data_IF_408869850577
#
_entry.id   IF_408869850577
#
_cell.length_a   1.000
_cell.length_b   1.000
_cell.length_c   1.000
_cell.angle_alpha   90.00
_cell.angle_beta   90.00
_cell.angle_gamma   90.00
#
_symmetry.space_group_name_H-M   'P 1'
#
loop_
_entity.id
_entity.type
_entity.pdbx_description
1 polymer ?
#
# COMPACT_ATOMS: atom_id res chain seq x y z
N UNK A 1 -1.14 -8.82 -17.34
CA UNK A 1 -2.55 -9.04 -17.08
C UNK A 1 -2.92 -10.52 -17.26
N UNK A 2 -1.96 -11.28 -17.75
CA UNK A 2 -2.16 -12.70 -17.96
C UNK A 2 -3.49 -12.89 -18.69
N UNK A 3 -4.07 -14.07 -18.51
CA UNK A 3 -5.34 -14.38 -19.14
C UNK A 3 -6.29 -15.06 -18.15
N UNK A 4 -6.26 -14.58 -16.92
CA UNK A 4 -7.11 -15.13 -15.88
C UNK A 4 -7.60 -14.00 -14.97
N UNK A 5 -6.74 -13.60 -14.05
CA UNK A 5 -7.09 -12.52 -13.13
C UNK A 5 -5.82 -11.79 -12.70
N UNK A 6 -4.91 -11.64 -13.65
CA UNK A 6 -3.65 -10.95 -13.38
C UNK A 6 -3.84 -9.45 -13.59
N UNK A 7 -4.73 -9.12 -14.51
CA UNK A 7 -5.02 -7.72 -14.82
C UNK A 7 -5.18 -6.95 -13.51
N UNK A 8 -6.18 -7.36 -12.74
CA UNK A 8 -6.46 -6.70 -11.47
C UNK A 8 -5.19 -6.72 -10.61
N UNK A 9 -4.34 -7.69 -10.88
CA UNK A 9 -3.10 -7.83 -10.14
C UNK A 9 -2.18 -6.66 -10.48
N UNK A 10 -1.85 -6.57 -11.76
CA UNK A 10 -0.97 -5.51 -12.23
C UNK A 10 -1.53 -4.14 -11.81
N UNK A 11 -2.84 -4.04 -11.84
CA UNK A 11 -3.51 -2.81 -11.47
C UNK A 11 -3.28 -2.52 -9.98
N UNK A 12 -3.76 -3.44 -9.16
CA UNK A 12 -3.61 -3.31 -7.72
C UNK A 12 -2.12 -3.15 -7.36
N UNK A 13 -1.28 -3.77 -8.17
CA UNK A 13 0.16 -3.71 -7.96
C UNK A 13 0.64 -2.27 -8.11
N UNK A 14 0.68 -1.83 -9.36
CA UNK A 14 1.11 -0.47 -9.66
C UNK A 14 0.45 0.54 -8.72
N UNK A 15 -0.80 0.27 -8.39
CA UNK A 15 -1.54 1.14 -7.50
C UNK A 15 -0.94 1.07 -6.10
N UNK A 16 -0.67 -0.15 -5.67
CA UNK A 16 -0.09 -0.37 -4.35
C UNK A 16 1.28 0.31 -4.25
N UNK A 17 1.90 0.48 -5.41
CA UNK A 17 3.21 1.12 -5.46
C UNK A 17 3.05 2.62 -5.23
N UNK A 18 2.28 3.25 -6.10
CA UNK A 18 2.04 4.68 -6.00
C UNK A 18 1.30 4.97 -4.70
N UNK A 19 0.59 3.97 -4.22
CA UNK A 19 -0.17 4.10 -2.99
C UNK A 19 0.76 3.91 -1.80
N UNK A 20 1.78 3.09 -2.01
CA UNK A 20 2.75 2.81 -0.96
C UNK A 20 3.60 4.05 -0.65
N UNK A 21 3.94 4.78 -1.71
CA UNK A 21 4.73 5.97 -1.57
C UNK A 21 3.83 7.15 -1.20
N UNK A 22 2.61 7.11 -1.73
CA UNK A 22 1.63 8.15 -1.46
C UNK A 22 1.15 8.04 -0.02
N UNK A 23 1.15 6.82 0.48
CA UNK A 23 0.71 6.56 1.84
C UNK A 23 1.84 6.89 2.81
N UNK A 24 3.04 6.42 2.46
CA UNK A 24 4.21 6.66 3.28
C UNK A 24 4.40 8.17 3.50
N UNK A 25 4.30 8.91 2.41
CA UNK A 25 4.45 10.35 2.47
C UNK A 25 3.24 10.99 3.18
N UNK A 26 2.06 10.66 2.68
CA UNK A 26 0.83 11.19 3.25
C UNK A 26 0.77 10.87 4.74
N UNK A 27 1.44 9.78 5.12
CA UNK A 27 1.46 9.36 6.50
C UNK A 27 2.36 10.31 7.31
N UNK A 28 3.63 10.33 6.93
CA UNK A 28 4.60 11.19 7.60
C UNK A 28 4.05 12.62 7.65
N UNK A 29 3.44 13.02 6.55
CA UNK A 29 2.88 14.36 6.46
C UNK A 29 1.61 14.44 7.29
N UNK A 30 0.91 13.32 7.34
CA UNK A 30 -0.33 13.25 8.09
C UNK A 30 -0.06 13.56 9.56
N UNK A 31 1.10 13.09 10.02
CA UNK A 31 1.50 13.30 11.40
C UNK A 31 2.20 14.66 11.52
N UNK A 32 3.06 14.93 10.56
CA UNK A 32 3.80 16.19 10.55
C UNK A 32 2.80 17.35 10.58
N UNK A 33 1.68 17.16 9.91
CA UNK A 33 0.65 18.17 9.85
C UNK A 33 -0.10 18.21 11.19
N UNK A 34 -0.16 17.05 11.82
CA UNK A 34 -0.85 16.93 13.10
C UNK A 34 0.02 17.49 14.23
N UNK A 35 1.23 16.98 14.31
CA UNK A 35 2.17 17.41 15.33
C UNK A 35 1.55 17.25 16.72
N UNK A 36 2.42 17.22 17.72
CA UNK A 36 1.96 17.06 19.10
C UNK A 36 0.93 18.14 19.43
N UNK A 37 -0.33 17.80 19.21
CA UNK A 37 -1.42 18.72 19.49
C UNK A 37 -1.66 18.79 20.99
N UNK B 1 1.47 -19.63 -20.06
CA UNK B 1 2.18 -18.43 -19.66
C UNK B 1 1.21 -17.28 -19.40
N UNK B 2 1.78 -16.11 -19.14
CA UNK B 2 0.97 -14.93 -18.88
C UNK B 2 1.28 -13.89 -19.97
N UNK B 3 2.42 -13.24 -19.82
CA UNK B 3 2.84 -12.23 -20.77
C UNK B 3 4.30 -11.85 -20.56
N UNK B 4 4.70 -11.84 -19.30
CA UNK B 4 6.07 -11.50 -18.95
C UNK B 4 6.46 -12.21 -17.65
N UNK B 5 6.20 -11.52 -16.55
CA UNK B 5 6.51 -12.06 -15.24
C UNK B 5 5.34 -11.85 -14.28
N UNK B 6 4.37 -12.74 -14.37
CA UNK B 6 3.19 -12.66 -13.53
C UNK B 6 3.52 -13.23 -12.15
N UNK B 7 4.30 -14.30 -12.15
CA UNK B 7 4.70 -14.94 -10.91
C UNK B 7 5.20 -13.88 -9.93
N UNK B 8 6.31 -13.27 -10.29
CA UNK B 8 6.91 -12.24 -9.45
C UNK B 8 5.84 -11.19 -9.11
N UNK B 9 4.82 -11.14 -9.95
CA UNK B 9 3.74 -10.19 -9.76
C UNK B 9 2.97 -10.55 -8.48
N UNK B 10 2.42 -11.75 -8.48
CA UNK B 10 1.66 -12.23 -7.33
C UNK B 10 2.52 -12.12 -6.06
N UNK B 11 3.80 -12.38 -6.22
CA UNK B 11 4.72 -12.33 -5.09
C UNK B 11 4.78 -10.90 -4.57
N UNK B 12 5.31 -10.01 -5.40
CA UNK B 12 5.42 -8.61 -5.01
C UNK B 12 4.06 -8.06 -4.58
N UNK B 13 3.01 -8.61 -5.19
CA UNK B 13 1.66 -8.18 -4.87
C UNK B 13 1.34 -8.55 -3.41
N UNK B 14 1.29 -9.85 -3.16
CA UNK B 14 1.00 -10.34 -1.82
C UNK B 14 1.76 -9.53 -0.77
N UNK B 15 3.05 -9.36 -1.01
CA UNK B 15 3.90 -8.62 -0.10
C UNK B 15 3.35 -7.21 0.06
N UNK B 16 3.01 -6.60 -1.08
CA UNK B 16 2.48 -5.25 -1.07
C UNK B 16 1.15 -5.21 -0.30
N UNK B 17 0.49 -6.34 -0.26
CA UNK B 17 -0.78 -6.45 0.44
C UNK B 17 -0.54 -6.33 1.94
N UNK B 18 0.31 -7.21 2.45
CA UNK B 18 0.64 -7.22 3.86
C UNK B 18 1.24 -5.86 4.25
N UNK B 19 1.87 -5.24 3.27
CA UNK B 19 2.49 -3.93 3.49
C UNK B 19 1.41 -2.85 3.45
N UNK B 20 0.36 -3.12 2.69
CA UNK B 20 -0.73 -2.18 2.56
C UNK B 20 -1.61 -2.19 3.81
N UNK B 21 -1.65 -3.34 4.46
CA UNK B 21 -2.45 -3.49 5.66
C UNK B 21 -1.63 -3.02 6.87
N UNK B 22 -0.34 -3.29 6.81
CA UNK B 22 0.56 -2.91 7.88
C UNK B 22 0.75 -1.40 7.87
N UNK B 23 0.68 -0.83 6.67
CA UNK B 23 0.84 0.60 6.52
C UNK B 23 -0.47 1.29 6.87
N UNK B 24 -1.56 0.77 6.31
CA UNK B 24 -2.88 1.33 6.56
C UNK B 24 -3.16 1.33 8.06
N UNK B 25 -2.72 0.27 8.71
CA UNK B 25 -2.92 0.14 10.15
C UNK B 25 -2.03 1.12 10.90
N UNK B 26 -0.73 1.01 10.65
CA UNK B 26 0.23 1.87 11.30
C UNK B 26 -0.12 3.35 11.06
N UNK B 27 -0.83 3.57 9.97
CA UNK B 27 -1.25 4.91 9.61
C UNK B 27 -2.39 5.36 10.52
N UNK B 28 -3.49 4.63 10.44
CA UNK B 28 -4.66 4.94 11.25
C UNK B 28 -4.26 4.99 12.73
N UNK B 29 -3.41 4.04 13.10
CA UNK B 29 -2.93 3.96 14.47
C UNK B 29 -1.99 5.14 14.76
N UNK B 30 -1.24 5.51 13.73
CA UNK B 30 -0.30 6.61 13.86
C UNK B 30 -1.05 7.89 14.24
N UNK B 31 -2.25 8.01 13.68
CA UNK B 31 -3.08 9.17 13.95
C UNK B 31 -3.90 8.93 15.22
N UNK B 32 -4.32 7.68 15.38
CA UNK B 32 -5.11 7.30 16.55
C UNK B 32 -4.27 7.53 17.81
N UNK B 33 -2.98 7.29 17.68
CA UNK B 33 -2.07 7.48 18.80
C UNK B 33 -2.11 8.93 19.27
N UNK B 34 -2.32 9.82 18.30
CA UNK B 34 -2.38 11.24 18.59
C UNK B 34 -3.82 11.67 18.94
N UNK B 35 -4.73 10.73 18.73
CA UNK B 35 -6.13 11.01 19.01
C UNK B 35 -6.60 12.25 18.27
N UNK B 36 -7.93 12.40 18.21
CA UNK B 36 -8.51 13.55 17.53
C UNK B 36 -8.50 14.77 18.45
N UNK B 37 -7.38 15.47 18.44
CA UNK B 37 -7.23 16.65 19.26
C UNK B 37 -8.08 17.79 18.69
#
# INVERSE_FOLDING_TARGET
GCGKSIDDLEDELYAQKLKYKAISEELDHALKDMTSI
GCGKSIDDLEDELYAQKLKYKAISEELDHALKDMTSI
#
